data_IF_727204422420
#
_entry.id   IF_727204422420
#
_cell.length_a   1.000
_cell.length_b   1.000
_cell.length_c   1.000
_cell.angle_alpha   90.00
_cell.angle_beta   90.00
_cell.angle_gamma   90.00
#
_symmetry.space_group_name_H-M   'P 1'
#
loop_
_entity.id
_entity.type
_entity.pdbx_description
1 polymer ?
#
# COMPACT_ATOMS: atom_id res chain seq x y z
N UNK A 1 -0.72 58.03 0.07
CA UNK A 1 -0.46 57.19 -0.19
C UNK A 1 -0.59 55.91 0.50
N UNK A 2 -1.37 54.98 0.67
CA UNK A 2 -1.65 54.04 2.06
C UNK A 2 -0.90 52.64 0.95
N UNK A 3 -0.02 52.23 0.95
CA UNK A 3 0.20 50.99 0.45
C UNK A 3 -0.86 49.86 1.12
N UNK A 4 -1.86 48.97 0.41
CA UNK A 4 -2.66 48.18 0.92
C UNK A 4 -1.58 46.54 1.20
N UNK A 5 -1.23 46.22 2.22
CA UNK A 5 -0.58 45.03 2.33
C UNK A 5 -1.45 44.07 2.21
N UNK A 6 -1.01 43.20 0.41
CA UNK A 6 -1.91 42.37 0.22
C UNK A 6 -1.71 41.27 1.05
N UNK A 7 -2.61 40.45 1.66
CA UNK A 7 -2.66 38.92 2.85
C UNK A 7 -2.16 38.47 1.71
N UNK A 8 -0.87 37.58 2.43
CA UNK A 8 -0.49 36.30 1.38
C UNK A 8 -1.91 35.04 1.34
N UNK A 9 -2.18 34.91 0.20
CA UNK A 9 -2.74 34.17 -0.64
C UNK A 9 -2.83 32.61 0.04
N UNK A 10 -3.44 31.95 1.13
CA UNK A 10 -3.68 30.70 1.39
C UNK A 10 -3.59 30.08 0.25
N UNK A 11 -2.06 28.88 0.03
CA UNK A 11 -2.20 28.12 -0.96
C UNK A 11 -2.96 26.97 -0.29
N UNK A 12 -4.13 26.98 -0.68
CA UNK A 12 -4.96 25.59 0.47
C UNK A 12 -4.18 24.42 -0.82
N UNK A 13 -3.68 23.79 -0.03
CA UNK A 13 -2.96 22.48 -0.59
C UNK A 13 -4.16 21.66 -0.79
N UNK A 14 -4.33 21.21 -1.98
CA UNK A 14 -5.24 19.97 -2.60
C UNK A 14 -5.91 19.38 -1.59
N UNK A 15 -6.99 18.99 -0.96
CA UNK A 15 -7.72 18.31 -0.48
C UNK A 15 -7.77 16.91 -0.81
N UNK A 16 -7.02 16.17 -0.05
CA UNK A 16 -6.33 14.68 -0.43
C UNK A 16 -7.85 13.95 0.07
N UNK A 17 -8.46 13.32 -0.99
CA UNK A 17 -9.14 12.49 -0.82
C UNK A 17 -9.01 11.21 -0.29
N UNK A 18 -8.60 11.16 0.87
CA UNK A 18 -8.78 9.66 2.13
C UNK A 18 -9.62 8.75 1.58
N UNK A 19 -10.81 8.89 1.69
CA UNK A 19 -11.58 7.81 1.14
C UNK A 19 -10.93 7.11 -0.28
N UNK A 20 -10.69 8.13 -1.28
CA UNK A 20 -10.22 7.58 -2.96
C UNK A 20 -8.71 6.70 -2.75
N UNK A 21 -7.91 7.25 -1.10
CA UNK A 21 -6.69 6.73 -1.17
C UNK A 21 -6.82 5.49 -0.72
N UNK A 22 -8.25 5.25 0.09
CA UNK A 22 -8.29 4.13 0.90
C UNK A 22 -9.06 2.89 -0.18
N UNK A 23 -9.77 3.63 -1.09
CA UNK A 23 -10.56 2.55 -1.89
C UNK A 23 -9.58 2.13 -3.03
N UNK A 24 -8.30 3.04 -3.62
CA UNK A 24 -7.36 2.48 -4.63
C UNK A 24 -6.81 1.75 -3.96
N UNK A 25 -6.23 1.82 -2.36
CA UNK A 25 -5.52 0.11 -1.74
C UNK A 25 -6.25 -0.73 -1.29
N UNK A 26 -7.59 -0.91 -1.09
CA UNK A 26 -8.46 -1.83 -1.40
C UNK A 26 -8.77 -2.68 -1.96
N UNK A 27 -9.18 -1.75 -3.42
CA UNK A 27 -9.03 -2.37 -4.33
C UNK A 27 -7.73 -2.95 -4.95
N UNK A 28 -6.24 -2.53 -5.07
CA UNK A 28 -5.35 -2.93 -4.90
C UNK A 28 -5.12 -4.27 -4.47
N UNK A 29 -5.10 -4.54 -2.88
CA UNK A 29 -5.17 -5.30 -2.07
C UNK A 29 -6.05 -6.98 -2.43
N UNK A 30 -7.57 -6.16 -3.35
CA UNK A 30 -8.45 -7.52 -3.78
C UNK A 30 -8.07 -8.00 -5.46
N UNK A 31 -7.57 -7.17 -5.81
CA UNK A 31 -6.96 -7.42 -7.27
C UNK A 31 -5.61 -8.39 -7.28
N UNK A 32 -4.62 -8.05 -5.54
CA UNK A 32 -3.86 -9.35 -5.74
C UNK A 32 -4.66 -10.82 -5.20
N UNK A 33 -5.53 -10.50 -5.09
CA UNK A 33 -6.85 -12.08 -4.78
C UNK A 33 -7.58 -12.46 -6.07
N UNK A 34 -8.00 -13.85 -6.26
CA UNK A 34 -8.80 -13.97 -7.23
C UNK A 34 -10.44 -13.83 -6.48
N UNK A 35 -11.58 -13.48 -7.66
CA UNK A 35 -12.82 -13.05 -6.67
C UNK A 35 -12.85 -14.17 -5.84
N UNK A 36 -12.69 -15.44 -5.99
CA UNK A 36 -13.11 -16.67 -5.22
C UNK A 36 -12.57 -16.53 -3.60
N UNK A 37 -11.01 -15.84 -3.54
CA UNK A 37 -10.24 -15.40 -2.69
C UNK A 37 -10.62 -14.45 -1.79
N UNK A 38 -11.25 -13.52 -2.49
CA UNK A 38 -11.47 -12.16 -1.87
C UNK A 38 -12.90 -12.52 -1.23
N UNK A 39 -13.95 -13.36 -1.67
CA UNK A 39 -14.65 -13.91 -0.88
C UNK A 39 -14.54 -15.00 0.11
N UNK A 40 -14.01 -15.62 0.03
CA UNK A 40 -13.87 -16.78 0.74
C UNK A 40 -13.12 -16.49 2.24
N UNK A 41 -11.83 -15.73 1.74
CA UNK A 41 -10.70 -15.48 2.61
C UNK A 41 -10.67 -13.89 3.31
N UNK A 42 -11.07 -12.95 2.43
CA UNK A 42 -11.04 -11.40 2.86
C UNK A 42 -12.90 -11.12 3.22
N UNK A 43 -13.80 -11.35 2.58
CA UNK A 43 -15.62 -11.19 3.00
C UNK A 43 -15.96 -11.94 4.26
N UNK A 44 -15.89 -12.95 4.06
CA UNK A 44 -16.26 -14.20 5.10
C UNK A 44 -15.96 -14.03 6.42
N UNK A 45 -15.03 -14.14 6.70
CA UNK A 45 -14.11 -13.88 8.03
C UNK A 45 -14.64 -12.01 8.16
N UNK A 46 -14.29 -11.38 7.83
CA UNK A 46 -14.50 -9.62 7.74
C UNK A 46 -16.08 -9.20 8.16
N UNK A 47 -16.67 -10.23 7.89
CA UNK A 47 -18.19 -10.33 8.05
C UNK A 47 -18.80 -10.79 9.45
N UNK A 48 -18.00 -11.73 9.62
CA UNK A 48 -18.22 -12.11 11.02
C UNK A 48 -17.72 -11.56 12.11
N UNK A 49 -16.43 -10.64 11.84
CA UNK A 49 -15.65 -9.89 12.74
C UNK A 49 -17.15 -8.15 12.97
N UNK A 50 -17.25 -7.80 11.80
CA UNK A 50 -17.97 -6.45 11.73
C UNK A 50 -19.27 -6.86 10.82
N UNK A 51 -20.24 -7.07 11.22
CA UNK A 51 -21.54 -7.41 10.70
C UNK A 51 -22.13 -6.41 9.79
N UNK A 52 -21.73 -4.81 10.18
CA UNK A 52 -22.34 -3.57 9.74
C UNK A 52 -21.70 -3.76 7.98
N UNK A 53 -20.77 -4.27 7.50
CA UNK A 53 -19.84 -4.47 6.05
C UNK A 53 -20.77 -5.06 5.37
N UNK A 54 -21.34 -4.94 4.54
CA UNK A 54 -22.07 -5.36 3.26
C UNK A 54 -20.93 -5.97 2.76
N UNK A 55 -21.46 -7.26 1.65
CA UNK A 55 -20.68 -7.26 0.33
C UNK A 55 -21.08 -6.59 -0.57
N UNK A 56 -22.30 -5.89 -0.18
CA UNK A 56 -22.35 -4.70 -1.41
C UNK A 56 -21.93 -3.72 -1.33
N UNK A 57 -21.70 -3.24 -0.04
CA UNK A 57 -21.05 -1.69 0.25
C UNK A 57 -20.12 -1.75 -0.19
N UNK A 58 -18.99 -2.83 0.35
CA UNK A 58 -17.84 -3.22 -0.17
C UNK A 58 -17.68 -2.73 -2.22
N UNK A 59 -17.98 -3.65 -2.34
CA UNK A 59 -18.13 -4.02 -3.98
C UNK A 59 -18.26 -2.77 -4.52
N UNK A 60 -19.61 -1.98 -4.26
CA UNK A 60 -19.71 -0.60 -4.60
C UNK A 60 -18.46 0.25 -4.71
N UNK A 61 -18.03 -0.11 -2.91
CA UNK A 61 -16.81 1.51 -3.01
C UNK A 61 -15.61 0.66 -3.53
N UNK A 62 -15.53 -0.58 -3.82
CA UNK A 62 -14.13 -0.69 -4.49
C UNK A 62 -14.24 -0.20 -6.34
N UNK A 63 -15.69 -0.37 -6.56
CA UNK A 63 -15.82 0.26 -8.06
C UNK A 63 -15.73 1.90 -7.90
N UNK A 64 -15.82 2.49 -6.77
CA UNK A 64 -16.51 4.38 -6.96
C UNK A 64 -17.24 4.55 -7.25
N UNK A 65 -18.57 3.45 -6.95
CA UNK A 65 -20.07 4.26 -7.38
C UNK A 65 -20.33 4.45 -5.58
N UNK A 66 -19.99 4.41 -4.18
CA UNK A 66 -20.35 4.78 -2.99
C UNK A 66 -19.44 4.42 -2.61
N UNK A 67 -19.42 5.99 -1.42
CA UNK A 67 -18.02 6.40 -0.26
C UNK A 67 -18.12 5.09 1.03
N UNK A 68 -17.53 4.28 1.45
CA UNK A 68 -17.25 3.90 2.97
C UNK A 68 -17.53 4.51 3.72
N UNK A 69 -18.66 4.79 4.95
CA UNK A 69 -18.08 5.80 5.95
C UNK A 69 -16.56 5.58 6.65
N UNK A 70 -15.92 6.74 7.26
CA UNK A 70 -14.54 6.21 7.91
C UNK A 70 -14.54 5.09 9.09
N UNK A 71 -15.88 5.41 9.45
CA UNK A 71 -15.84 4.09 10.37
C UNK A 71 -15.51 2.86 9.80
N UNK A 72 -15.99 2.21 8.64
CA UNK A 72 -16.24 1.32 8.40
C UNK A 72 -14.49 1.55 7.54
N UNK A 73 -14.11 2.46 6.95
CA UNK A 73 -12.80 2.28 6.44
C UNK A 73 -12.09 1.85 7.30
N UNK A 74 -11.45 1.90 8.70
CA UNK A 74 -10.90 1.84 9.75
C UNK A 74 -10.99 0.38 9.95
N UNK A 75 -12.38 -0.23 9.75
CA UNK A 75 -12.45 -1.44 10.35
C UNK A 75 -11.88 -2.04 9.17
N UNK A 76 -12.18 -2.07 8.11
CA UNK A 76 -11.49 -2.56 7.24
C UNK A 76 -9.83 -2.93 6.99
N UNK A 77 -9.12 -1.41 7.28
CA UNK A 77 -7.26 -1.39 7.16
C UNK A 77 -7.40 -2.31 8.30
N UNK A 78 -8.17 -2.36 9.74
CA UNK A 78 -7.74 -3.16 10.86
C UNK A 78 -7.79 -4.53 10.81
N UNK A 79 -8.69 -5.18 9.99
CA UNK A 79 -9.03 -6.34 9.74
C UNK A 79 -8.28 -6.99 8.01
N UNK A 80 -7.45 -5.90 7.73
CA UNK A 80 -6.07 -6.41 7.06
C UNK A 80 -5.29 -6.61 7.66
N UNK A 81 -4.97 -5.63 8.89
CA UNK A 81 -3.48 -5.80 9.87
C UNK A 81 -2.58 -4.61 9.56
N UNK A 82 -3.93 -3.37 8.71
CA UNK A 82 -2.95 -2.33 8.92
C UNK A 82 -3.67 -0.82 9.80
N UNK A 83 -2.88 -0.33 10.23
CA UNK A 83 -3.67 0.92 10.59
C UNK A 83 -4.16 1.95 9.58
N UNK A 84 -4.87 2.81 10.14
CA UNK A 84 -5.65 3.64 8.91
C UNK A 84 -4.91 4.40 8.03
N UNK A 85 -3.85 5.00 8.82
CA UNK A 85 -3.01 5.74 8.04
C UNK A 85 -2.02 5.65 7.22
N UNK A 86 -1.66 4.01 8.01
CA UNK A 86 -0.99 3.34 6.68
C UNK A 86 -1.33 2.62 5.44
N UNK A 87 -2.85 2.26 5.82
CA UNK A 87 -3.83 1.79 4.40
C UNK A 87 -4.21 3.51 3.62
N UNK A 88 -3.88 4.54 4.18
CA UNK A 88 -4.05 5.69 3.05
C UNK A 88 -2.56 5.73 2.67
N UNK A 89 -1.68 5.79 2.95
CA UNK A 89 -0.22 6.10 2.62
C UNK A 89 0.17 5.09 1.59
N UNK A 90 -0.83 3.74 2.02
CA UNK A 90 -0.68 2.71 0.39
C UNK A 90 -1.54 3.42 -0.55
N UNK A 91 -2.56 3.76 -0.32
CA UNK A 91 -3.25 4.27 -1.10
C UNK A 91 -2.31 5.62 -2.52
N UNK A 92 -2.00 6.21 -1.96
CA UNK A 92 -1.56 7.36 -1.76
C UNK A 92 0.03 6.56 -2.77
N UNK A 93 0.76 6.01 -2.15
CA UNK A 93 1.84 5.74 -3.40
C UNK A 93 1.87 4.67 -4.22
N UNK A 94 0.07 4.27 -4.25
CA UNK A 94 -0.14 3.66 -5.22
C UNK A 94 -0.56 4.05 -6.54
N UNK A 95 -1.07 5.55 -6.20
CA UNK A 95 -1.27 6.39 -7.06
C UNK A 95 -0.19 6.90 -8.21
N UNK A 96 0.59 7.38 -7.24
CA UNK A 96 1.69 7.54 -7.45
C UNK A 96 2.63 6.87 -8.17
N UNK A 97 2.70 5.51 -8.08
CA UNK A 97 3.33 4.57 -9.09
C UNK A 97 2.71 4.09 -10.29
N UNK A 98 1.35 4.59 -10.50
CA UNK A 98 0.38 4.44 -11.35
C UNK A 98 0.92 5.28 -12.57
N UNK A 99 0.39 7.14 -11.58
CA UNK A 99 0.75 8.04 -12.33
C UNK A 99 2.36 7.87 -13.21
N UNK A 100 3.37 7.27 -12.02
CA UNK A 100 4.91 7.34 -13.02
C UNK A 100 4.48 6.18 -13.82
N UNK A 101 3.48 5.38 -13.68
CA UNK A 101 3.69 4.11 -15.37
C UNK A 101 4.29 3.21 -14.59
N UNK A 102 5.09 3.23 -13.22
CA UNK A 102 5.40 2.21 -12.81
C UNK A 102 4.82 0.40 -11.97
N UNK A 103 3.05 0.92 -12.38
CA UNK A 103 2.59 -0.15 -12.00
C UNK A 103 1.41 -0.58 -13.20
N UNK A 104 0.87 -1.32 -13.77
CA UNK A 104 0.11 -1.41 -14.59
C UNK A 104 -0.93 -0.87 -14.51
N UNK A 105 -2.11 -0.62 -14.74
CA UNK A 105 -3.41 -0.37 -14.54
C UNK A 105 -4.46 -1.68 -14.27
N UNK A 106 -3.81 -2.62 -14.40
CA UNK A 106 -4.60 -3.99 -14.42
C UNK A 106 -3.15 -5.46 -14.09
N UNK A 107 -2.94 -5.35 -13.00
CA UNK A 107 -1.50 -6.26 -13.34
C UNK A 107 -1.87 -7.58 -13.40
N UNK A 108 -0.73 -8.37 -14.15
CA UNK A 108 -1.19 -9.95 -14.79
C UNK A 108 -0.75 -10.92 -13.57
N UNK A 109 -1.17 -12.13 -13.39
CA UNK A 109 -1.16 -13.13 -12.44
C UNK A 109 0.61 -13.17 -12.23
N UNK A 110 1.51 -13.08 -13.47
CA UNK A 110 2.98 -12.95 -13.33
C UNK A 110 3.63 -12.41 -12.59
N UNK A 111 3.58 -10.85 -13.01
CA UNK A 111 3.84 -9.65 -12.07
C UNK A 111 3.73 -10.09 -10.61
N UNK A 112 2.39 -9.96 -10.05
CA UNK A 112 1.80 -10.09 -8.85
C UNK A 112 2.60 -11.42 -8.33
N UNK A 113 2.91 -12.48 -8.98
CA UNK A 113 3.80 -13.71 -8.14
C UNK A 113 4.89 -13.33 -8.21
N UNK A 114 5.83 -12.51 -8.89
CA UNK A 114 7.44 -12.04 -9.17
C UNK A 114 7.31 -10.98 -7.92
N UNK A 115 6.79 -10.17 -7.62
CA UNK A 115 6.39 -9.12 -6.73
C UNK A 115 6.13 -9.63 -5.29
N UNK A 116 5.24 -10.99 -4.98
CA UNK A 116 5.02 -11.56 -3.45
C UNK A 116 6.71 -12.49 -3.57
N UNK A 117 7.37 -13.00 -4.82
CA UNK A 117 8.72 -13.69 -4.39
C UNK A 117 9.60 -12.74 -3.92
N UNK A 118 9.42 -11.78 -4.45
CA UNK A 118 10.91 -10.47 -4.10
C UNK A 118 10.89 -10.24 -2.46
N UNK A 119 9.04 -9.99 -2.12
CA UNK A 119 9.13 -10.00 -0.76
C UNK A 119 9.39 -10.83 0.15
N UNK A 120 9.38 -12.09 -0.62
CA UNK A 120 9.85 -13.54 0.49
C UNK A 120 11.01 -13.44 0.50
N UNK A 121 11.63 -12.91 -0.38
CA UNK A 121 13.55 -13.36 -0.41
C UNK A 121 13.79 -12.15 0.37
N UNK A 122 13.60 -11.18 0.53
CA UNK A 122 14.04 -9.70 1.16
C UNK A 122 13.55 -10.15 2.65
N UNK A 123 12.29 -11.04 3.15
CA UNK A 123 12.50 -11.74 4.42
C UNK A 123 12.93 -12.73 4.73
N UNK A 124 13.38 -13.26 3.57
CA UNK A 124 14.48 -14.59 4.22
C UNK A 124 15.69 -13.87 4.23
N UNK A 125 16.41 -12.95 3.85
CA UNK A 125 16.90 -12.36 3.82
C UNK A 125 17.69 -11.73 4.81
N UNK A 126 16.36 -10.99 5.34
CA UNK A 126 16.32 -10.15 6.78
C UNK A 126 16.74 -11.09 7.71
N UNK A 127 15.90 -12.31 7.49
CA UNK A 127 15.97 -13.39 8.72
C UNK A 127 17.30 -13.98 8.77
N UNK A 128 18.44 -14.42 7.89
CA UNK A 128 19.55 -14.87 7.67
C UNK A 128 20.84 -13.96 8.46
N UNK A 129 20.60 -12.59 7.91
CA UNK A 129 21.66 -11.21 8.39
C UNK A 129 20.92 -10.81 9.98
N UNK A 130 19.91 -11.40 10.06
CA UNK A 130 19.35 -10.30 11.66
C UNK A 130 18.56 -8.94 11.42
N UNK A 131 18.44 -8.76 10.30
CA UNK A 131 18.20 -7.15 10.18
C UNK A 131 16.63 -6.87 10.13
N UNK A 132 16.50 -5.79 10.76
CA UNK A 132 15.12 -4.67 10.65
C UNK A 132 14.81 -4.44 9.92
N UNK A 133 13.55 -3.95 9.40
CA UNK A 133 12.92 -3.53 8.69
C UNK A 133 13.38 -2.42 8.34
N UNK A 134 13.77 -1.71 9.50
CA UNK A 134 14.61 -0.11 9.59
C UNK A 134 15.77 -0.56 9.32
N UNK A 135 16.46 -1.61 9.27
CA UNK A 135 17.95 -1.30 8.33
C UNK A 135 17.94 -1.80 7.13
N UNK A 136 17.10 -2.31 6.55
CA UNK A 136 16.84 -2.73 4.96
C UNK A 136 16.27 -1.32 4.46
N UNK A 137 15.53 -0.84 5.03
CA UNK A 137 14.91 0.47 4.57
C UNK A 137 16.28 1.47 3.93
N UNK A 138 17.08 1.35 5.20
CA UNK A 138 17.77 2.85 5.31
C UNK A 138 19.21 2.12 4.38
N UNK A 139 19.69 1.01 4.32
CA UNK A 139 19.97 0.43 2.93
C UNK A 139 19.50 1.22 1.47
N UNK A 140 18.29 0.52 1.14
CA UNK A 140 17.49 0.88 0.17
C UNK A 140 17.17 2.35 -0.17
N UNK A 141 17.39 3.76 0.87
CA UNK A 141 17.41 4.71 0.48
C UNK A 141 15.73 5.20 1.04
N UNK A 142 14.85 4.45 1.79
CA UNK A 142 13.59 4.55 1.36
C UNK A 142 12.93 4.58 2.81
N UNK A 143 11.58 5.05 3.07
CA UNK A 143 10.87 5.17 4.43
C UNK A 143 10.49 3.71 4.40
N UNK A 144 10.46 3.36 5.95
CA UNK A 144 10.54 1.89 7.00
C UNK A 144 8.89 1.80 6.44
N UNK A 145 7.94 2.15 5.74
CA UNK A 145 6.69 2.04 5.84
C UNK A 145 6.67 1.70 4.40
N UNK A 146 7.31 2.47 3.57
CA UNK A 146 7.23 1.81 2.15
C UNK A 146 8.29 0.34 2.02
N UNK A 147 8.81 0.12 2.45
CA UNK A 147 9.70 -0.45 2.76
C UNK A 147 9.08 -2.15 3.24
N UNK A 148 8.10 -1.64 4.32
CA UNK A 148 7.12 -2.40 4.68
C UNK A 148 5.66 -2.97 3.50
N UNK A 149 5.47 -2.01 3.11
CA UNK A 149 4.77 -2.75 1.80
C UNK A 149 5.00 -3.27 0.25
N UNK A 150 6.91 -2.91 0.27
CA UNK A 150 7.69 -4.04 -0.89
C UNK A 150 7.39 -5.51 -0.45
N UNK A 151 7.56 -5.53 0.59
CA UNK A 151 7.84 -6.62 1.68
C UNK A 151 6.59 -7.48 1.89
N UNK A 152 5.75 -6.98 2.22
CA UNK A 152 4.23 -7.74 1.92
C UNK A 152 3.84 -7.78 0.42
N UNK A 153 4.42 -7.44 -0.34
CA UNK A 153 4.30 -7.91 -1.98
C UNK A 153 2.89 -6.48 -2.47
N UNK A 154 3.13 -5.89 -1.78
CA UNK A 154 2.38 -4.79 -1.90
C UNK A 154 2.46 -3.62 -3.35
N UNK A 155 3.43 -3.55 -3.09
CA UNK A 155 4.00 -2.50 -4.53
C UNK A 155 5.57 -3.60 -4.45
N UNK A 156 6.20 -3.46 -6.08
CA UNK A 156 7.44 -4.07 -6.32
C UNK A 156 8.45 -2.91 -6.04
N UNK A 157 9.43 -4.16 -5.83
CA UNK A 157 11.11 -3.97 -5.66
C UNK A 157 11.08 -3.57 -6.80
N UNK A 158 12.17 -2.56 -7.33
CA UNK A 158 12.51 -2.30 -8.41
C UNK A 158 13.99 -3.00 -8.72
N UNK A 159 14.40 -3.26 -9.92
CA UNK A 159 15.44 -3.77 -10.06
C UNK A 159 16.64 -2.96 -9.50
N UNK A 160 17.23 -1.94 -9.16
CA UNK A 160 18.04 -1.43 -8.73
C UNK A 160 17.69 -1.31 -7.50
N UNK A 161 16.92 -1.71 -6.70
CA UNK A 161 16.39 -1.58 -5.12
C UNK A 161 17.00 -3.16 -4.68
N UNK A 162 16.47 -3.86 -5.93
CA UNK A 162 16.99 -5.56 -5.40
C UNK A 162 18.46 -5.57 -5.49
N UNK A 163 19.10 -5.21 -6.61
CA UNK A 163 20.60 -4.85 -6.77
C UNK A 163 21.74 -4.41 -5.48
N UNK A 164 20.84 -3.05 -4.68
CA UNK A 164 21.83 -2.41 -4.21
C UNK A 164 21.29 -3.48 -2.52
N UNK A 165 20.66 -4.07 -2.21
CA UNK A 165 20.63 -4.91 -1.27
C UNK A 165 21.23 -5.84 -1.59
N UNK A 166 21.34 -6.88 -2.06
CA UNK A 166 22.33 -8.05 -2.35
C UNK A 166 24.05 -7.60 -2.54
N UNK A 167 24.30 -6.23 -2.58
CA UNK A 167 25.46 -5.52 -2.92
C UNK A 167 26.06 -5.38 -1.84
N UNK A 168 25.23 -4.53 -0.67
CA UNK A 168 25.29 -4.45 0.45
C UNK A 168 25.20 -5.78 1.07
N UNK A 169 24.49 -6.96 1.62
CA UNK A 169 24.33 -7.78 1.81
C UNK A 169 26.05 -8.50 2.05
N UNK A 170 26.32 -8.69 0.94
CA UNK A 170 27.54 -9.33 0.30
C UNK A 170 28.92 -8.90 1.14
N UNK A 171 28.76 -7.15 1.63
CA UNK A 171 29.54 -6.25 1.80
C UNK A 171 29.97 -6.64 3.47
N UNK A 172 29.22 -6.86 4.12
CA UNK A 172 28.97 -6.78 5.15
C UNK A 172 29.03 -8.37 5.86
N UNK A 173 29.21 -9.19 5.04
CA UNK A 173 29.31 -10.80 4.99
C UNK A 173 30.64 -11.58 5.16
N UNK A 174 31.88 -10.56 4.90
CA UNK A 174 32.87 -10.45 4.87
C UNK A 174 33.65 -9.52 6.04
#
# INVERSE_FOLDING_TARGET
>A
MMRKKESPEKREEPFEDVAECHRVALKHYVDLHTEEKFRADLFKPMKEKYPNISLGNLKNFIKGKSPLSEKKRIQVASFLGFRYEEFIALGRKLMDLKESGMLPDEPDAEALSLNRAAGKIFQEFQDRHDLSDMNMAHVLGMDSMEYSFKKRGLIPFSFEEIETAFQEADEKAL
#
